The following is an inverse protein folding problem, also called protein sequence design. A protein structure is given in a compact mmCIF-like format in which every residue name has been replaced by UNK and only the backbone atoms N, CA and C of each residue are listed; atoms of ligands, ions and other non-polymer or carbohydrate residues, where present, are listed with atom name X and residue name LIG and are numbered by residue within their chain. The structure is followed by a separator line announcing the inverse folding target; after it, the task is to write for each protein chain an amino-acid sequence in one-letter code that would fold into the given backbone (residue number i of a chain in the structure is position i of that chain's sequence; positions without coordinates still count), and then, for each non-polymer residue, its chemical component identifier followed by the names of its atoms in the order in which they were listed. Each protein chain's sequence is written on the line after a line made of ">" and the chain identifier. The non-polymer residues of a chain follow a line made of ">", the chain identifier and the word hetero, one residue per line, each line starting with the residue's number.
data_IF_911802074817
#
_entry.id   IF_911802074817
#
_cell.length_a   1.000
_cell.length_b   1.000
_cell.length_c   1.000
_cell.angle_alpha   90.00
_cell.angle_beta   90.00
_cell.angle_gamma   90.00
#
_symmetry.space_group_name_H-M   'P 1'
#
loop_
_entity.id
_entity.type
_entity.pdbx_description
1 polymer ?
#
# COMPACT_ATOMS: atom_id res chain seq x y z
N UNK A 1 24.07 54.71 25.64
CA UNK A 1 24.63 53.73 24.25
C UNK A 1 24.90 52.59 24.61
N UNK A 2 25.03 52.31 25.71
CA UNK A 2 25.58 50.89 26.67
C UNK A 2 23.97 49.95 26.41
N UNK A 3 23.34 50.41 26.99
CA UNK A 3 21.66 49.66 26.51
C UNK A 3 21.67 49.27 25.18
N UNK A 4 21.56 50.02 24.10
CA UNK A 4 20.92 49.47 22.76
C UNK A 4 22.09 48.55 22.05
N UNK A 5 22.81 48.33 22.66
CA UNK A 5 24.18 47.73 22.09
C UNK A 5 23.81 45.95 22.76
N UNK A 6 23.15 46.09 23.90
CA UNK A 6 22.63 44.85 24.85
C UNK A 6 21.28 44.05 24.06
N UNK A 7 20.23 45.21 23.37
CA UNK A 7 19.09 44.88 22.70
C UNK A 7 19.43 44.31 21.47
N UNK A 8 20.45 44.68 20.70
CA UNK A 8 20.77 44.20 19.20
C UNK A 8 21.01 42.85 19.48
N UNK A 9 21.92 42.31 20.74
CA UNK A 9 22.94 41.12 20.98
C UNK A 9 21.65 40.19 21.10
N UNK A 10 20.98 40.55 21.56
CA UNK A 10 19.91 39.43 22.74
C UNK A 10 19.10 39.05 21.53
N UNK A 11 18.19 40.40 20.49
CA UNK A 11 17.52 39.91 19.30
C UNK A 11 18.24 39.29 18.40
N UNK A 12 19.10 39.56 18.00
CA UNK A 12 20.41 38.49 17.53
C UNK A 12 20.24 36.96 17.66
N UNK A 13 20.56 37.09 18.68
CA UNK A 13 20.63 35.59 19.44
C UNK A 13 19.26 34.72 19.13
N UNK A 14 17.74 35.77 18.71
CA UNK A 14 16.51 34.86 18.74
C UNK A 14 15.99 34.31 17.33
N UNK A 15 17.05 34.83 16.64
CA UNK A 15 16.79 34.43 14.88
C UNK A 15 17.62 33.20 15.07
N UNK A 16 18.35 32.72 15.62
CA UNK A 16 19.46 31.12 15.52
C UNK A 16 18.41 30.06 15.98
N UNK A 17 17.28 30.12 16.05
CA UNK A 17 16.34 28.94 16.46
C UNK A 17 15.21 28.45 15.00
N UNK A 18 15.76 28.44 14.30
CA UNK A 18 14.89 28.31 12.66
C UNK A 18 15.18 27.05 12.43
N UNK A 19 16.12 26.22 12.38
CA UNK A 19 16.48 25.10 11.81
C UNK A 19 15.82 24.20 12.75
N UNK A 20 14.53 23.37 13.43
CA UNK A 20 14.62 21.90 13.59
C UNK A 20 14.78 21.54 12.15
N UNK A 21 15.57 21.12 12.23
CA UNK A 21 14.86 19.63 11.00
C UNK A 21 13.95 19.02 11.21
N UNK A 22 13.29 19.07 10.32
CA UNK A 22 11.76 17.79 10.91
C UNK A 22 12.48 15.99 10.80
N UNK A 23 12.26 15.92 11.50
CA UNK A 23 13.03 14.34 11.88
C UNK A 23 11.81 13.80 10.89
N UNK A 24 12.11 13.10 9.76
CA UNK A 24 11.08 12.14 9.46
C UNK A 24 10.41 11.97 9.71
N UNK A 25 9.22 12.01 9.66
CA UNK A 25 7.60 11.61 10.01
C UNK A 25 7.54 9.92 10.42
N UNK A 26 7.50 9.26 11.11
CA UNK A 26 7.60 8.14 11.22
C UNK A 26 6.48 7.25 10.75
N UNK A 27 5.96 7.89 9.62
CA UNK A 27 4.66 7.23 9.17
C UNK A 27 5.13 5.78 8.52
N UNK A 28 4.04 4.78 9.03
CA UNK A 28 4.44 3.10 8.72
C UNK A 28 4.29 2.90 7.76
N UNK A 29 4.62 3.02 6.03
CA UNK A 29 4.87 3.27 4.68
C UNK A 29 4.34 1.58 4.44
N UNK A 30 3.70 1.66 3.97
CA UNK A 30 3.40 0.46 3.21
C UNK A 30 4.36 -0.45 2.50
N UNK A 31 4.66 -1.41 2.91
CA UNK A 31 6.03 -2.43 2.35
C UNK A 31 4.99 -3.96 1.76
N UNK A 32 5.74 -3.95 0.65
CA UNK A 32 5.38 -5.91 0.06
C UNK A 32 5.38 -6.55 0.94
N UNK A 33 4.40 -7.28 1.22
CA UNK A 33 4.39 -9.09 2.06
C UNK A 33 4.00 -9.67 0.96
N UNK A 34 4.37 -11.12 1.81
CA UNK A 34 3.97 -12.25 1.68
C UNK A 34 2.83 -12.80 3.10
N UNK A 35 1.97 -13.87 2.67
CA UNK A 35 1.26 -14.55 3.69
C UNK A 35 2.11 -15.49 4.40
N UNK A 36 1.81 -15.36 5.80
CA UNK A 36 2.75 -16.34 6.14
C UNK A 36 1.82 -17.80 6.49
N UNK A 37 0.56 -17.85 6.12
CA UNK A 37 0.04 -18.94 5.59
C UNK A 37 -0.94 -18.75 4.73
N UNK A 38 -1.08 -19.75 3.95
CA UNK A 38 -2.58 -19.48 2.82
C UNK A 38 -3.64 -19.29 3.21
N UNK A 39 -4.26 -18.14 2.64
CA UNK A 39 -5.67 -17.87 2.90
C UNK A 39 -6.62 -17.03 1.71
N UNK A 40 -6.44 -18.77 0.67
CA UNK A 40 -7.02 -18.03 -0.83
C UNK A 40 -8.33 -17.49 -0.17
N UNK A 41 -9.39 -18.11 0.80
CA UNK A 41 -10.57 -17.77 0.82
C UNK A 41 -10.39 -16.11 1.38
N UNK A 42 -9.88 -15.78 2.06
CA UNK A 42 -10.11 -14.39 2.48
C UNK A 42 -9.52 -13.18 1.30
N UNK A 43 -8.16 -13.72 0.30
CA UNK A 43 -7.90 -13.04 -0.96
C UNK A 43 -8.65 -12.62 -1.72
N UNK A 44 -9.20 -13.68 -2.18
CA UNK A 44 -10.46 -13.92 -2.63
C UNK A 44 -11.24 -12.99 -2.86
N UNK A 45 -12.16 -13.07 -1.75
CA UNK A 45 -13.35 -12.28 -1.11
C UNK A 45 -12.94 -10.60 -1.23
N UNK A 46 -11.80 -10.47 -1.08
CA UNK A 46 -10.60 -8.82 -0.77
C UNK A 46 -10.76 -8.40 -2.36
N UNK A 47 -10.47 -9.40 -3.11
CA UNK A 47 -9.78 -8.88 -4.51
C UNK A 47 -11.74 -8.85 -5.30
N UNK A 48 -12.26 -9.24 -4.64
CA UNK A 48 -13.76 -9.57 -5.26
C UNK A 48 -14.68 -7.94 -4.83
N UNK A 49 -14.17 -7.56 -3.56
CA UNK A 49 -14.27 -6.34 -3.74
C UNK A 49 -14.00 -5.24 -4.07
N UNK A 50 -12.88 -4.96 -3.74
CA UNK A 50 -12.15 -3.89 -4.98
C UNK A 50 -12.17 -4.02 -6.41
N UNK A 51 -12.63 -4.91 -7.16
CA UNK A 51 -13.21 -5.21 -8.67
C UNK A 51 -14.45 -5.13 -9.15
N UNK A 52 -15.28 -5.49 -8.33
CA UNK A 52 -16.63 -5.96 -8.16
C UNK A 52 -17.40 -7.07 -9.19
N UNK A 53 -15.62 -8.02 -9.24
CA UNK A 53 -16.12 -9.42 -9.78
C UNK A 53 -16.63 -10.25 -8.68
N UNK A 54 -17.38 -11.43 -9.67
CA UNK A 54 -18.14 -12.34 -9.00
C UNK A 54 -17.35 -13.72 -8.70
N UNK A 55 -15.81 -13.83 -9.28
CA UNK A 55 -15.36 -14.89 -9.39
C UNK A 55 -13.74 -14.49 -9.30
N UNK A 56 -13.05 -15.25 -8.60
CA UNK A 56 -11.40 -14.79 -8.72
C UNK A 56 -10.89 -15.98 -8.90
N UNK A 57 -10.26 -16.92 -9.92
CA UNK A 57 -9.20 -17.90 -10.21
C UNK A 57 -8.13 -17.36 -9.31
N UNK A 58 -7.61 -18.00 -8.44
CA UNK A 58 -6.68 -17.73 -7.80
C UNK A 58 -5.79 -19.24 -6.92
N UNK A 59 -4.33 -18.97 -7.07
CA UNK A 59 -4.04 -20.73 -6.53
C UNK A 59 -3.94 -20.75 -4.96
N UNK A 60 -3.86 -21.47 -4.37
CA UNK A 60 -4.53 -21.79 -3.30
C UNK A 60 -3.04 -21.04 -2.49
N UNK A 61 -1.89 -20.94 -2.63
CA UNK A 61 -1.00 -20.53 -2.05
C UNK A 61 -0.59 -18.85 -2.77
N UNK A 62 -1.80 -17.78 -2.99
CA UNK A 62 -1.58 -17.29 -3.39
C UNK A 62 -1.06 -15.99 -2.44
N UNK A 63 -0.17 -15.22 -2.50
CA UNK A 63 0.48 -14.14 -1.86
C UNK A 63 1.21 -14.63 -1.27
N UNK A 64 2.08 -16.12 -0.97
CA UNK A 64 3.02 -16.80 -0.29
C UNK A 64 3.93 -16.50 -0.88
N UNK A 65 4.65 -16.26 -1.72
CA UNK A 65 5.87 -16.51 -2.50
C UNK A 65 6.43 -15.31 -3.09
N UNK A 66 4.91 -14.57 -3.65
CA UNK A 66 5.09 -13.45 -3.76
C UNK A 66 4.00 -12.41 -3.65
N UNK A 67 4.33 -11.26 -3.60
CA UNK A 67 3.73 -10.01 -2.95
C UNK A 67 2.83 -9.40 -3.87
N UNK A 68 2.89 -10.06 -5.46
CA UNK A 68 2.11 -9.53 -6.62
C UNK A 68 1.23 -10.65 -7.55
N UNK A 69 0.20 -10.29 -7.96
CA UNK A 69 -0.63 -11.57 -8.43
C UNK A 69 -1.06 -11.05 -9.74
N UNK A 70 -1.54 -11.15 -10.54
CA UNK A 70 -2.11 -10.83 -12.36
C UNK A 70 -3.39 -11.72 -12.07
N UNK A 71 -4.30 -11.00 -12.64
CA UNK A 71 -5.85 -11.75 -12.72
C UNK A 71 -5.91 -11.70 -14.12
N UNK A 72 -5.77 -12.55 -14.70
CA UNK A 72 -6.43 -12.43 -16.53
C UNK A 72 -7.55 -12.18 -16.05
N UNK A 73 -8.61 -11.31 -16.87
CA UNK A 73 -10.07 -10.64 -16.32
C UNK A 73 -10.35 -11.56 -17.62
N UNK A 74 -10.85 -12.80 -17.54
CA UNK A 74 -11.91 -13.24 -19.17
C UNK A 74 -12.96 -13.52 -18.40
N UNK A 75 -13.47 -12.11 -18.99
CA UNK A 75 -14.64 -11.37 -19.01
C UNK A 75 -15.56 -12.46 -19.67
N UNK A 76 -16.57 -13.38 -18.92
CA UNK A 76 -16.79 -14.80 -20.02
C UNK A 76 -17.87 -13.80 -21.07
N UNK A 77 -17.90 -14.39 -22.33
CA UNK A 77 -19.04 -14.24 -23.00
C UNK A 77 -19.46 -13.18 -23.97
N UNK A 78 -18.91 -11.87 -23.39
CA UNK A 78 -19.18 -10.50 -24.21
C UNK A 78 -18.26 -10.58 -25.13
N UNK A 79 -18.54 -11.00 -26.41
CA UNK A 79 -17.71 -11.16 -27.80
C UNK A 79 -17.39 -9.94 -28.10
N UNK A 80 -18.18 -8.99 -27.60
CA UNK A 80 -18.70 -7.74 -28.39
C UNK A 80 -17.89 -6.80 -28.18
N UNK A 81 -16.99 -6.83 -27.23
CA UNK A 81 -16.00 -5.70 -27.15
C UNK A 81 -14.88 -5.94 -27.41
N UNK A 82 -14.90 -5.66 -29.16
CA UNK A 82 -13.37 -5.87 -29.73
C UNK A 82 -11.73 -5.21 -29.00
N UNK A 83 -12.08 -3.73 -28.43
CA UNK A 83 -11.77 -2.84 -27.65
C UNK A 83 -11.10 -3.04 -26.32
N UNK A 84 -12.25 -4.14 -25.65
CA UNK A 84 -11.95 -4.44 -24.01
C UNK A 84 -10.26 -5.11 -24.71
N UNK A 85 -8.72 -3.76 -24.77
CA UNK A 85 -8.01 -4.40 -24.03
C UNK A 85 -8.05 -5.52 -22.89
N UNK A 86 -7.22 -6.39 -23.23
CA UNK A 86 -7.22 -7.99 -22.06
C UNK A 86 -6.18 -7.19 -20.85
N UNK A 87 -6.88 -6.13 -20.15
CA UNK A 87 -6.49 -5.35 -18.96
C UNK A 87 -6.42 -6.68 -17.90
N UNK A 88 -4.77 -7.41 -18.05
CA UNK A 88 -5.23 -7.84 -16.97
C UNK A 88 -4.71 -7.08 -15.65
N UNK A 89 -5.81 -7.44 -14.53
CA UNK A 89 -5.91 -6.61 -13.17
C UNK A 89 -4.73 -7.24 -12.14
N UNK A 90 -4.22 -6.56 -11.67
CA UNK A 90 -2.97 -6.50 -11.15
C UNK A 90 -3.34 -6.02 -9.70
N UNK A 91 -2.63 -7.30 -9.03
CA UNK A 91 -2.49 -6.83 -7.15
C UNK A 91 -1.59 -7.03 -6.37
N UNK A 92 -1.46 -6.02 -5.04
CA UNK A 92 -0.25 -6.31 -4.21
C UNK A 92 -0.22 -6.51 -3.06
N UNK A 93 0.11 -7.68 -2.39
CA UNK A 93 -0.07 -7.75 -0.67
C UNK A 93 0.99 -6.53 -0.43
N UNK A 94 -0.01 -6.06 0.91
CA UNK A 94 0.82 -4.88 1.55
C UNK A 94 0.96 -4.96 2.77
N UNK A 95 1.88 -4.71 3.57
CA UNK A 95 1.89 -4.44 4.94
C UNK A 95 2.45 -3.40 5.50
N UNK A 96 1.27 -2.77 6.67
CA UNK A 96 1.78 -1.71 7.36
C UNK A 96 2.15 -1.81 8.91
N UNK A 97 2.30 -1.59 9.73
CA UNK A 97 2.61 -2.04 10.88
C UNK A 97 2.60 -3.67 11.00
N UNK A 98 1.70 -3.96 11.77
CA UNK A 98 1.41 -5.31 11.80
C UNK A 98 0.28 -6.04 10.65
N UNK A 99 -0.61 -5.27 9.96
CA UNK A 99 -1.99 -4.99 9.70
C UNK A 99 -1.23 -5.72 7.72
N UNK A 100 -2.32 -6.15 6.84
CA UNK A 100 -2.27 -6.61 5.77
C UNK A 100 -3.20 -5.96 5.01
N UNK A 101 -2.90 -5.36 3.46
CA UNK A 101 -3.57 -4.95 2.79
C UNK A 101 -3.23 -5.17 1.38
N UNK A 102 -4.63 -5.64 0.78
CA UNK A 102 -4.15 -5.89 -1.21
C UNK A 102 -5.04 -4.24 -1.47
N UNK A 103 -3.72 -4.15 -2.17
CA UNK A 103 -3.71 -3.03 -3.21
C UNK A 103 -4.16 -3.36 -4.96
N UNK A 104 -5.06 -2.80 -5.42
CA UNK A 104 -5.30 -2.51 -6.65
C UNK A 104 -4.69 -1.51 -7.83
N UNK A 105 -3.34 -2.01 -8.40
CA UNK A 105 -2.48 -1.25 -9.22
C UNK A 105 -3.31 -0.27 -10.11
N UNK A 106 -4.42 -0.29 -10.80
CA UNK A 106 -4.68 0.23 -11.74
C UNK A 106 -5.39 1.42 -10.69
N UNK A 107 -6.20 1.20 -9.78
CA UNK A 107 -7.34 2.39 -9.27
C UNK A 107 -6.50 2.77 -7.91
N UNK A 108 -5.56 2.05 -7.48
CA UNK A 108 -4.63 2.56 -6.13
C UNK A 108 -5.49 2.16 -5.01
N UNK A 109 -6.89 1.38 -5.01
CA UNK A 109 -8.14 1.17 -4.17
C UNK A 109 -7.12 0.21 -3.31
N UNK A 110 -7.39 0.30 -2.30
CA UNK A 110 -6.69 -1.08 -0.89
C UNK A 110 -7.84 -1.36 -0.03
N UNK A 111 -7.41 -2.78 0.19
CA UNK A 111 -8.62 -3.13 1.41
C UNK A 111 -8.12 -3.59 1.89
N UNK A 112 -8.13 -3.84 3.54
CA UNK A 112 -7.26 -4.54 4.85
C UNK A 112 -7.68 -5.58 4.70
N UNK A 113 -7.05 -7.16 4.84
CA UNK A 113 -6.90 -8.39 5.17
C UNK A 113 -7.46 -8.43 6.54
N UNK A 114 -8.09 -8.45 7.07
CA UNK A 114 -8.88 -9.45 8.73
C UNK A 114 -8.11 -10.64 8.08
N UNK A 115 -7.88 -11.08 9.83
CA UNK A 115 -7.48 -12.56 10.04
C UNK A 115 -6.70 -13.23 9.24
N UNK A 116 -6.11 -12.26 8.39
CA UNK A 116 -4.33 -12.59 8.20
C UNK A 116 -3.24 -12.46 8.88
N UNK A 117 -2.24 -13.40 8.40
CA UNK A 117 -1.12 -13.00 9.05
C UNK A 117 0.08 -12.57 7.73
N UNK A 118 0.66 -11.91 8.03
CA UNK A 118 1.42 -11.07 6.94
C UNK A 118 2.94 -10.84 7.53
N UNK A 119 3.96 -10.88 6.06
CA UNK A 119 5.64 -10.60 7.07
C UNK A 119 5.82 -9.88 5.87
N UNK A 120 6.99 -8.68 5.99
CA UNK A 120 7.44 -8.19 5.16
C UNK A 120 8.19 -8.93 4.07
N UNK A 121 8.22 -8.67 2.55
CA UNK A 121 8.72 -9.66 1.64
C UNK A 121 10.71 -8.51 1.84
N UNK A 122 11.14 -9.05 1.92
CA UNK A 122 13.05 -8.56 2.08
C UNK A 122 13.55 -8.90 0.64
N UNK A 123 12.65 -8.77 -0.36
CA UNK A 123 13.57 -8.89 -1.47
C UNK A 123 13.77 -7.50 -1.72
#
# INVERSE_FOLDING_TARGET
>A
MKAYFLVIVVFSALLLIGCISQSPDPTPKLQHALLIEPNKAAVSKAIKALVHIQEAQLADDVFTTSSTVTLNNVKGNNIIDTQSRNTADQFELMIKDTQCYIRHLDSKATIELKEVKCKINEL
#
